data_IF_678913647865
#
_entry.id   IF_678913647865
#
_cell.length_a   1.000
_cell.length_b   1.000
_cell.length_c   1.000
_cell.angle_alpha   90.00
_cell.angle_beta   90.00
_cell.angle_gamma   90.00
#
_symmetry.space_group_name_H-M   'P 1'
#
loop_
_entity.id
_entity.type
_entity.pdbx_description
1 polymer ?
#
# COMPACT_ATOMS: atom_id res chain seq x y z
N UNK A 1 -25.07 9.08 7.44
CA UNK A 1 -24.31 8.60 6.47
C UNK A 1 -24.22 7.53 6.24
N UNK A 2 -24.60 6.55 5.05
CA UNK A 2 -24.77 5.78 4.42
C UNK A 2 -23.64 4.80 5.23
N UNK A 3 -23.43 3.87 5.83
CA UNK A 3 -22.21 2.75 6.23
C UNK A 3 -21.27 2.54 5.32
N UNK A 4 -20.36 2.25 5.23
CA UNK A 4 -19.63 1.33 4.30
C UNK A 4 -20.40 -0.03 4.13
N UNK A 5 -20.03 -0.51 3.62
CA UNK A 5 -21.00 -1.95 3.37
C UNK A 5 -20.16 -3.06 3.45
N UNK A 6 -19.64 -4.25 4.19
CA UNK A 6 -19.02 -5.36 3.55
C UNK A 6 -19.79 -6.46 3.21
N UNK A 7 -19.52 -7.66 2.15
CA UNK A 7 -20.66 -8.38 1.76
C UNK A 7 -22.01 -8.18 1.42
N UNK A 8 -22.32 -6.56 2.22
CA UNK A 8 -23.91 -6.33 1.54
C UNK A 8 -24.35 -5.92 2.74
N UNK A 9 -23.69 -6.31 3.74
CA UNK A 9 -24.39 -5.99 5.38
C UNK A 9 -23.16 -4.35 5.90
N UNK A 10 -23.95 -3.61 6.13
CA UNK A 10 -23.28 -2.37 7.16
C UNK A 10 -22.55 -2.29 7.90
N UNK A 11 -21.36 -2.16 7.97
CA UNK A 11 -20.12 -2.31 8.73
C UNK A 11 -20.47 -1.52 9.96
N UNK A 12 -21.29 -0.53 10.60
CA UNK A 12 -21.86 -0.55 11.69
C UNK A 12 -22.87 -1.34 12.46
N UNK A 13 -23.72 -2.33 11.65
CA UNK A 13 -24.59 -3.23 11.87
C UNK A 13 -24.12 -4.46 12.20
N UNK A 14 -22.66 -5.12 11.62
CA UNK A 14 -21.56 -6.14 11.88
C UNK A 14 -21.27 -6.20 13.64
N UNK A 15 -20.84 -7.14 13.82
CA UNK A 15 -20.48 -7.60 15.16
C UNK A 15 -19.24 -7.38 15.21
N UNK A 16 -18.01 -6.18 15.98
CA UNK A 16 -16.79 -5.67 15.73
C UNK A 16 -15.84 -6.70 15.83
N UNK A 17 -15.61 -7.87 16.36
CA UNK A 17 -14.95 -9.04 16.27
C UNK A 17 -14.75 -9.65 14.54
N UNK A 18 -16.14 -9.96 14.33
CA UNK A 18 -16.27 -10.01 12.27
C UNK A 18 -15.72 -8.79 11.53
N UNK A 19 -15.85 -7.60 11.80
CA UNK A 19 -15.26 -6.49 11.06
C UNK A 19 -13.89 -6.75 10.75
N UNK A 20 -13.28 -6.59 12.61
CA UNK A 20 -11.81 -6.96 12.71
C UNK A 20 -11.18 -7.50 12.00
N UNK A 21 -11.82 -9.45 11.68
CA UNK A 21 -11.32 -10.67 10.93
C UNK A 21 -11.19 -10.16 9.65
N UNK A 22 -12.24 -9.37 8.84
CA UNK A 22 -12.32 -8.88 7.89
C UNK A 22 -11.74 -8.01 6.66
N UNK A 23 -11.47 -7.21 7.63
CA UNK A 23 -10.88 -5.82 7.33
C UNK A 23 -9.20 -5.46 8.30
N UNK A 24 -8.53 -5.50 7.64
CA UNK A 24 -6.98 -5.04 8.31
C UNK A 24 -6.77 -3.68 7.31
N UNK A 25 -6.53 -2.40 8.07
CA UNK A 25 -5.89 -1.30 7.65
C UNK A 25 -4.70 -1.30 8.19
N UNK A 26 -3.89 -0.59 7.27
CA UNK A 26 -2.31 -0.29 7.35
C UNK A 26 -2.52 0.95 7.45
N UNK A 27 -2.10 1.63 8.35
CA UNK A 27 -1.44 2.94 8.46
C UNK A 27 0.17 3.22 7.76
N UNK A 28 -0.09 4.38 7.40
CA UNK A 28 1.10 4.97 6.23
C UNK A 28 2.20 5.21 6.96
N UNK A 29 2.41 5.48 8.49
CA UNK A 29 3.51 5.36 9.44
C UNK A 29 3.32 4.08 10.37
N UNK A 30 3.79 2.84 10.08
CA UNK A 30 3.34 1.33 10.71
C UNK A 30 4.35 1.55 11.65
N UNK A 31 3.68 0.65 12.60
CA UNK A 31 4.65 0.72 13.93
C UNK A 31 5.12 -0.95 14.08
N UNK A 32 6.33 -1.14 13.67
CA UNK A 32 6.67 -2.72 14.34
C UNK A 32 6.90 -2.48 15.65
N UNK A 33 6.67 -4.13 16.10
CA UNK A 33 6.71 -4.34 17.37
C UNK A 33 7.75 -5.39 17.46
N UNK A 34 8.77 -4.37 18.76
CA UNK A 34 9.96 -5.57 18.92
C UNK A 34 9.91 -7.27 19.00
N UNK A 35 10.38 -7.87 18.42
CA UNK A 35 10.99 -9.26 18.25
C UNK A 35 11.20 -9.65 16.95
N UNK A 36 11.62 -10.74 16.97
CA UNK A 36 12.36 -11.18 15.81
C UNK A 36 11.37 -11.21 14.42
N UNK A 37 12.07 -11.36 13.36
CA UNK A 37 10.89 -11.26 12.38
C UNK A 37 10.13 -12.55 12.13
N UNK A 38 11.05 -13.74 12.52
CA UNK A 38 9.71 -14.78 12.88
C UNK A 38 8.35 -14.24 13.69
N UNK A 39 8.69 -13.63 14.32
CA UNK A 39 7.61 -13.29 15.44
C UNK A 39 6.85 -12.08 14.68
N UNK A 40 7.69 -11.45 14.26
CA UNK A 40 6.73 -10.11 13.26
C UNK A 40 5.93 -10.78 12.45
N UNK A 41 5.96 -11.64 11.81
CA UNK A 41 5.19 -12.36 10.93
C UNK A 41 4.30 -13.63 11.22
N UNK A 42 4.31 -14.04 12.21
CA UNK A 42 3.68 -14.93 13.02
C UNK A 42 2.23 -14.58 13.95
N UNK A 43 1.15 -13.73 12.73
CA UNK A 43 0.22 -13.65 12.63
C UNK A 43 -0.77 -14.27 12.68
N UNK A 44 -2.73 -14.26 13.13
CA UNK A 44 -3.35 -14.76 12.59
C UNK A 44 -3.80 -14.47 11.42
N UNK A 45 -3.83 -15.57 10.49
CA UNK A 45 -3.61 -15.40 9.22
C UNK A 45 -4.93 -16.55 8.43
N UNK A 46 -4.89 -16.50 7.23
CA UNK A 46 -5.25 -17.36 6.60
C UNK A 46 -4.34 -18.78 5.79
N UNK A 47 -3.62 -18.55 6.00
CA UNK A 47 -2.68 -19.80 5.61
C UNK A 47 -2.29 -19.74 4.27
N UNK A 48 -2.78 -18.82 2.86
CA UNK A 48 -2.95 -18.89 2.09
C UNK A 48 -1.67 -18.48 1.27
N UNK A 49 -0.73 -17.56 2.16
CA UNK A 49 0.49 -16.72 1.82
C UNK A 49 1.36 -16.88 2.91
N UNK A 50 2.32 -17.73 2.50
CA UNK A 50 3.77 -18.00 3.38
C UNK A 50 4.33 -15.88 4.01
N UNK A 51 5.46 -16.33 4.96
CA UNK A 51 6.23 -15.41 5.43
C UNK A 51 7.19 -15.08 4.20
N UNK A 52 7.69 -16.46 3.30
CA UNK A 52 8.33 -15.81 2.37
C UNK A 52 7.98 -15.48 1.37
N UNK A 53 6.66 -15.69 0.77
CA UNK A 53 5.86 -15.47 -0.30
C UNK A 53 5.50 -13.64 -0.24
N UNK A 54 5.38 -13.24 1.19
CA UNK A 54 5.05 -11.80 1.46
C UNK A 54 6.20 -11.29 1.43
N UNK A 55 7.15 -11.84 2.26
CA UNK A 55 8.23 -10.99 1.86
C UNK A 55 8.45 -10.72 1.10
N UNK A 56 8.87 -11.61 -0.21
CA UNK A 56 9.00 -11.18 -1.74
C UNK A 56 8.02 -10.45 -2.09
N UNK A 57 6.90 -10.62 -1.84
CA UNK A 57 6.19 -9.51 -2.68
C UNK A 57 6.30 -8.09 -2.19
N UNK A 58 6.24 -7.98 -0.82
CA UNK A 58 6.72 -6.83 -0.27
C UNK A 58 8.39 -6.24 -0.64
N UNK A 59 9.29 -7.11 -1.23
CA UNK A 59 10.17 -6.34 -2.03
C UNK A 59 11.50 -6.31 -0.71
N UNK A 60 11.51 -7.49 0.23
CA UNK A 60 12.43 -7.51 1.06
C UNK A 60 13.59 -7.77 1.39
N UNK A 61 14.11 -8.03 -0.05
CA UNK A 61 16.02 -8.78 -0.06
C UNK A 61 16.58 -7.99 0.52
N UNK A 62 16.59 -6.73 0.45
CA UNK A 62 17.75 -6.23 1.25
C UNK A 62 17.68 -5.95 2.83
N UNK A 63 16.54 -6.34 3.06
CA UNK A 63 15.72 -5.96 4.68
C UNK A 63 16.72 -7.30 4.98
N UNK A 64 16.29 -8.55 4.17
CA UNK A 64 16.64 -9.81 4.82
C UNK A 64 18.12 -9.80 4.83
N UNK A 65 18.58 -9.00 3.77
CA UNK A 65 20.29 -8.64 3.53
C UNK A 65 20.96 -8.25 5.65
N UNK A 66 20.61 -7.00 5.31
CA UNK A 66 20.57 -6.37 6.69
C UNK A 66 20.32 -6.92 7.81
N UNK A 67 19.59 -7.27 7.83
CA UNK A 67 18.99 -8.64 9.34
C UNK A 67 19.72 -9.62 9.44
N UNK A 68 20.70 -10.32 8.55
CA UNK A 68 21.51 -11.53 8.14
C UNK A 68 23.06 -11.03 8.49
N UNK A 69 23.04 -9.74 8.47
CA UNK A 69 24.72 -9.33 8.53
C UNK A 69 24.48 -8.52 9.81
N UNK A 70 23.47 -8.59 10.53
CA UNK A 70 23.22 -7.65 12.13
C UNK A 70 22.88 -9.25 13.16
N UNK A 71 23.03 -10.39 12.55
CA UNK A 71 22.26 -11.44 13.07
C UNK A 71 23.47 -11.96 13.95
N UNK A 72 23.26 -12.20 15.40
CA UNK A 72 24.22 -12.93 16.22
C UNK A 72 24.33 -14.30 16.22
N UNK A 73 23.39 -14.72 15.37
CA UNK A 73 23.40 -16.62 15.08
C UNK A 73 24.96 -16.47 14.26
N UNK A 74 25.57 -18.09 14.49
CA UNK A 74 26.43 -18.06 13.36
C UNK A 74 26.17 -18.59 11.85
N UNK A 75 24.74 -18.81 11.33
CA UNK A 75 24.28 -19.09 10.40
C UNK A 75 23.51 -18.19 9.66
N UNK A 76 23.64 -16.74 10.14
CA UNK A 76 23.22 -15.37 9.90
C UNK A 76 21.76 -15.47 9.56
N UNK A 77 20.92 -16.51 10.30
CA UNK A 77 19.76 -16.70 10.17
C UNK A 77 18.72 -15.53 10.10
N UNK A 78 18.61 -14.88 9.00
CA UNK A 78 17.53 -13.35 9.36
C UNK A 78 16.27 -13.15 9.95
N UNK A 79 15.65 -14.63 10.18
CA UNK A 79 14.36 -14.78 10.49
C UNK A 79 14.54 -14.67 12.05
N UNK A 80 15.57 -15.09 12.80
CA UNK A 80 15.92 -15.27 14.34
C UNK A 80 16.45 -13.91 15.02
N UNK A 81 16.51 -12.51 13.83
CA UNK A 81 17.69 -11.58 14.07
C UNK A 81 15.84 -10.46 14.44
N UNK A 82 16.49 -9.94 16.06
CA UNK A 82 15.57 -8.59 16.01
C UNK A 82 15.60 -7.62 16.20
N UNK A 83 14.63 -7.21 15.64
CA UNK A 83 14.21 -5.85 15.26
C UNK A 83 14.10 -5.49 16.52
N UNK A 84 14.25 -3.95 16.55
CA UNK A 84 14.32 -3.09 18.02
C UNK A 84 13.17 -2.62 17.81
N UNK A 85 12.47 -2.25 19.07
CA UNK A 85 11.19 -1.38 19.30
C UNK A 85 11.16 0.29 17.98
N UNK A 86 9.90 -0.28 17.26
CA UNK A 86 10.15 0.78 16.68
C UNK A 86 10.77 0.42 14.99
N UNK A 87 11.29 -0.40 14.99
CA UNK A 87 12.20 -0.69 13.96
C UNK A 87 13.25 0.39 13.71
N UNK A 88 13.74 0.88 15.15
CA UNK A 88 14.99 1.92 15.09
C UNK A 88 16.71 1.53 13.98
N UNK A 89 16.05 0.40 13.58
CA UNK A 89 17.49 0.20 13.23
C UNK A 89 17.04 -0.38 11.45
N UNK A 90 16.18 0.07 10.84
CA UNK A 90 15.89 0.28 9.85
C UNK A 90 15.20 0.93 9.30
N UNK A 91 15.57 1.62 7.95
CA UNK A 91 14.98 2.59 7.52
C UNK A 91 13.39 2.75 6.79
N UNK A 92 13.13 3.96 6.75
CA UNK A 92 11.89 4.35 6.81
C UNK A 92 11.17 3.23 5.99
N UNK A 93 11.74 3.09 4.83
CA UNK A 93 10.83 2.27 3.66
C UNK A 93 11.79 0.59 4.00
N UNK A 94 12.50 0.22 4.77
CA UNK A 94 12.53 -1.13 5.01
C UNK A 94 11.34 -1.19 6.15
N UNK A 95 11.11 -0.62 7.46
CA UNK A 95 9.98 -0.64 8.18
C UNK A 95 8.84 -0.85 7.53
N UNK A 96 8.24 0.46 6.34
CA UNK A 96 7.23 0.13 5.55
C UNK A 96 6.80 -1.19 4.59
N UNK A 97 7.55 -1.77 4.25
CA UNK A 97 7.56 -3.36 3.41
C UNK A 97 7.83 -4.33 4.62
N UNK A 98 8.25 -4.08 5.66
CA UNK A 98 8.10 -5.19 6.68
C UNK A 98 6.61 -4.99 6.99
N UNK A 99 6.16 -3.90 7.08
CA UNK A 99 4.46 -4.00 7.74
C UNK A 99 4.04 -4.33 6.71
N UNK A 100 4.05 -3.65 5.38
CA UNK A 100 3.25 -4.93 4.55
C UNK A 100 3.48 -6.06 4.28
N UNK A 101 4.88 -6.89 3.82
CA UNK A 101 4.83 -8.20 4.23
C UNK A 101 4.31 -9.04 5.43
N UNK A 102 3.73 -8.46 6.71
CA UNK A 102 2.87 -8.68 7.51
C UNK A 102 1.51 -9.18 7.18
N UNK A 103 1.40 -7.48 6.92
CA UNK A 103 -0.40 -7.56 6.34
C UNK A 103 -0.62 -8.71 5.09
N UNK A 104 0.34 -8.70 4.07
CA UNK A 104 0.15 -10.00 3.77
C UNK A 104 -0.03 -11.44 4.02
N UNK A 105 0.74 -11.53 4.71
CA UNK A 105 0.29 -12.89 5.73
C UNK A 105 0.17 -12.68 6.28
N UNK A 106 -1.35 -11.87 7.11
CA UNK A 106 -2.77 -11.55 7.66
C UNK A 106 -3.72 -11.93 6.50
N UNK A 107 -3.22 -12.09 5.04
CA UNK A 107 -4.77 -12.14 3.95
C UNK A 107 -5.54 -11.90 4.62
N UNK A 108 -6.27 -10.79 5.09
CA UNK A 108 -7.72 -10.57 5.06
C UNK A 108 -8.40 -10.88 3.89
N UNK A 109 -9.71 -10.70 3.96
CA UNK A 109 -10.74 -10.51 2.96
C UNK A 109 -10.70 -9.44 2.53
N UNK A 110 -10.17 -7.82 3.18
CA UNK A 110 -10.34 -6.38 2.58
C UNK A 110 -8.94 -5.64 3.80
N UNK A 111 -8.45 -5.48 2.32
CA UNK A 111 -6.70 -5.00 2.77
C UNK A 111 -6.98 -3.65 2.73
N UNK A 112 -6.95 -2.63 3.59
CA UNK A 112 -7.03 -1.42 3.18
C UNK A 112 -5.54 -0.84 3.62
N UNK A 113 -4.60 -0.02 2.87
CA UNK A 113 -3.21 0.62 2.57
C UNK A 113 -3.12 1.99 2.25
N UNK A 114 -2.93 2.80 3.15
CA UNK A 114 -2.51 4.39 2.99
C UNK A 114 -1.45 4.10 2.99
N UNK A 115 -1.14 5.08 1.87
CA UNK A 115 0.24 5.27 1.37
C UNK A 115 1.21 4.18 1.49
N UNK A 116 1.00 2.91 1.44
CA UNK A 116 2.06 1.95 1.59
C UNK A 116 3.15 1.77 0.90
N UNK A 117 3.83 2.93 0.15
CA UNK A 117 5.11 3.03 -0.58
C UNK A 117 5.89 4.47 -0.47
N UNK A 118 5.48 5.31 0.29
CA UNK A 118 5.81 6.63 0.64
C UNK A 118 7.38 6.83 0.74
N UNK A 119 7.85 5.70 1.32
CA UNK A 119 8.84 5.83 2.27
C UNK A 119 10.15 5.04 1.24
N UNK A 120 10.02 4.45 0.01
CA UNK A 120 10.39 3.54 -0.88
C UNK A 120 10.87 4.37 -2.15
N UNK A 121 11.78 4.32 -2.89
CA UNK A 121 12.29 4.70 -3.88
C UNK A 121 11.22 3.64 -5.12
N UNK A 122 11.02 4.98 -6.54
CA UNK A 122 10.35 4.27 -7.49
C UNK A 122 10.22 3.22 -7.90
N UNK A 123 11.72 2.57 -8.04
CA UNK A 123 11.82 0.99 -8.71
C UNK A 123 11.30 0.17 -8.22
N UNK A 124 11.68 0.36 -6.34
CA UNK A 124 11.14 -0.49 -5.15
C UNK A 124 9.81 -0.50 -5.25
N UNK A 125 9.20 0.88 -5.75
CA UNK A 125 7.77 1.02 -5.64
C UNK A 125 6.74 0.03 -6.77
N UNK A 126 7.78 0.43 -7.86
CA UNK A 126 7.33 -0.22 -9.48
C UNK A 126 7.00 -1.90 -9.08
N UNK A 127 8.39 -2.38 -8.07
CA UNK A 127 8.21 -3.78 -7.89
C UNK A 127 7.34 -4.42 -7.09
N UNK A 128 7.00 -3.62 -5.65
CA UNK A 128 5.75 -3.82 -5.08
C UNK A 128 4.41 -3.53 -5.55
N UNK A 129 4.24 -2.43 -6.34
CA UNK A 129 3.15 -2.27 -7.51
C UNK A 129 2.48 -4.07 -8.13
N UNK A 130 3.60 -4.01 -9.02
CA UNK A 130 3.43 -5.85 -9.56
C UNK A 130 2.85 -6.48 -8.99
N UNK A 131 3.86 -6.94 -7.94
CA UNK A 131 3.63 -7.84 -6.96
C UNK A 131 2.28 -8.06 -6.30
N UNK A 132 2.10 -7.27 -5.51
CA UNK A 132 0.90 -7.13 -4.33
C UNK A 132 -0.42 -7.40 -5.23
N UNK A 133 -0.18 -6.87 -6.69
CA UNK A 133 -1.67 -7.33 -7.23
C UNK A 133 -1.76 -9.07 -7.27
N UNK A 134 -0.77 -9.81 -7.98
CA UNK A 134 -0.80 -10.98 -7.77
C UNK A 134 -0.68 -11.76 -6.18
N UNK A 135 -0.20 -11.12 -5.24
CA UNK A 135 -0.39 -11.65 -3.97
C UNK A 135 -1.57 -11.56 -3.38
N UNK A 136 -2.35 -10.49 -3.62
CA UNK A 136 -3.79 -9.91 -3.66
C UNK A 136 -5.22 -10.90 -4.31
N UNK A 137 -4.22 -11.33 -5.14
CA UNK A 137 -5.16 -12.40 -6.17
C UNK A 137 -6.58 -12.55 -5.59
N UNK A 138 -8.19 -12.55 -6.19
CA UNK A 138 -9.17 -12.77 -5.59
C UNK A 138 -9.73 -12.18 -4.26
N UNK A 139 -8.71 -11.05 -3.32
CA UNK A 139 -8.95 -10.23 -2.27
C UNK A 139 -9.37 -9.19 -2.66
N UNK A 140 -10.06 -8.28 -2.11
CA UNK A 140 -10.59 -6.65 -1.88
C UNK A 140 -8.98 -6.25 -1.65
N UNK A 141 -8.67 -5.27 -2.14
CA UNK A 141 -7.61 -4.62 -1.71
C UNK A 141 -8.09 -2.91 -2.00
N UNK A 142 -7.59 -2.07 -1.52
CA UNK A 142 -8.22 -0.50 -0.84
C UNK A 142 -6.59 -0.13 -0.75
N UNK A 143 -6.38 0.47 -1.61
CA UNK A 143 -4.86 1.94 -1.56
C UNK A 143 -5.20 3.21 -1.50
N UNK A 144 -4.78 3.74 -0.44
CA UNK A 144 -5.04 5.45 -0.42
C UNK A 144 -3.78 6.09 -1.21
N UNK A 145 -3.68 6.94 -2.29
CA UNK A 145 -2.24 6.72 -2.43
C UNK A 145 -2.32 7.91 -3.85
N UNK A 146 -1.46 8.38 -3.60
CA UNK A 146 -0.93 9.71 -5.40
C UNK A 146 -0.46 9.09 -6.07
N UNK A 147 0.09 8.07 -5.82
CA UNK A 147 1.10 7.28 -6.54
C UNK A 147 0.86 6.29 -8.21
N UNK A 148 1.26 7.21 -9.10
CA UNK A 148 0.72 6.47 -10.63
C UNK A 148 1.09 5.40 -10.49
N UNK A 149 2.32 4.50 -9.86
CA UNK A 149 2.66 3.28 -9.59
C UNK A 149 1.57 2.42 -9.34
N UNK A 150 1.00 2.69 -8.33
CA UNK A 150 -0.18 1.91 -7.42
C UNK A 150 -1.56 1.94 -8.41
N UNK A 151 -1.54 2.93 -8.43
CA UNK A 151 -3.05 4.12 -9.62
C UNK A 151 -2.92 2.92 -10.98
N UNK A 152 -1.67 2.91 -11.95
CA UNK A 152 -1.76 1.77 -13.03
C UNK A 152 -2.14 0.48 -12.97
N UNK A 153 -1.55 -0.16 -11.70
CA UNK A 153 -2.48 -1.44 -11.57
C UNK A 153 -3.93 -1.56 -10.80
N UNK A 154 -4.03 -0.46 -10.06
CA UNK A 154 -5.72 -0.71 -10.30
C UNK A 154 -6.92 -1.04 -11.12
N UNK A 155 -7.85 -1.39 -10.56
CA UNK A 155 -8.85 -2.08 -11.59
C UNK A 155 -10.08 -0.82 -11.54
N UNK A 156 -10.01 -0.33 -10.65
CA UNK A 156 -10.82 1.42 -10.21
C UNK A 156 -10.50 2.16 -9.22
N UNK A 157 -9.92 3.02 -10.11
CA UNK A 157 -9.38 4.42 -9.08
C UNK A 157 -10.98 5.45 -8.96
N UNK A 158 -11.11 5.82 -7.69
CA UNK A 158 -11.76 6.87 -6.86
C UNK A 158 -11.20 8.10 -6.43
N UNK A 159 -11.44 9.28 -7.69
CA UNK A 159 -10.92 10.86 -7.02
C UNK A 159 -11.73 11.44 -6.02
N UNK A 160 -11.27 11.01 -4.57
CA UNK A 160 -12.16 11.95 -3.31
C UNK A 160 -11.27 13.45 -3.39
N UNK A 161 -12.81 14.58 -3.46
CA UNK A 161 -12.33 15.79 -2.99
C UNK A 161 -13.30 16.29 -1.63
N UNK A 162 -12.49 16.90 -0.90
CA UNK A 162 -13.27 17.39 0.54
C UNK A 162 -14.31 16.16 0.62
N UNK A 163 -15.37 15.76 1.05
CA UNK A 163 -15.85 14.86 1.38
C UNK A 163 -16.87 13.79 0.27
N UNK A 164 -16.49 14.20 -1.15
CA UNK A 164 -17.27 13.36 -2.32
C UNK A 164 -16.46 12.73 -2.61
N UNK A 165 -17.07 11.31 -3.15
CA UNK A 165 -16.07 10.98 -4.82
C UNK A 165 -16.70 11.77 -5.93
N UNK A 166 -15.45 12.37 -6.51
CA UNK A 166 -15.69 13.28 -7.61
C UNK A 166 -15.28 12.94 -9.04
N UNK A 167 -14.47 11.51 -9.19
CA UNK A 167 -14.69 11.00 -10.03
C UNK A 167 -13.88 9.45 -10.31
N UNK A 168 -14.73 8.75 -10.75
CA UNK A 168 -14.57 7.25 -10.71
C UNK A 168 -14.07 6.47 -12.36
N UNK A 169 -13.17 6.30 -12.26
CA UNK A 169 -12.59 5.34 -13.64
C UNK A 169 -11.22 4.88 -13.49
N UNK A 170 -10.84 3.98 -14.12
CA UNK A 170 -9.35 3.45 -14.95
C UNK A 170 -8.33 4.78 -14.01
N UNK A 171 -6.81 4.47 -13.77
CA UNK A 171 -5.98 5.47 -13.78
C UNK A 171 -6.02 6.24 -15.46
N UNK A 172 -5.73 5.72 -16.28
CA UNK A 172 -5.83 6.18 -17.74
C UNK A 172 -6.81 6.80 -18.42
N UNK A 173 -7.99 6.36 -17.86
CA UNK A 173 -9.01 7.44 -18.06
C UNK A 173 -9.37 8.45 -17.42
N UNK A 174 -8.50 8.71 -15.92
CA UNK A 174 -8.82 9.36 -15.37
C UNK A 174 -8.03 10.80 -15.39
N UNK A 175 -6.61 10.25 -15.80
CA UNK A 175 -4.87 11.39 -16.24
C UNK A 175 -5.85 11.77 -17.30
N UNK A 176 -6.31 11.38 -18.35
CA UNK A 176 -6.53 12.26 -19.92
C UNK A 176 -8.01 13.05 -19.62
N UNK A 177 -9.09 12.54 -18.63
CA UNK A 177 -10.18 13.10 -18.63
C UNK A 177 -10.70 13.67 -17.72
N UNK A 178 -9.90 14.39 -16.59
CA UNK A 178 -9.93 15.16 -15.69
C UNK A 178 -8.89 15.36 -14.69
N UNK A 179 -9.17 16.93 -15.07
CA UNK A 179 -7.58 17.69 -14.58
C UNK A 179 -7.12 17.89 -13.07
N UNK A 180 -8.24 17.39 -12.17
CA UNK A 180 -8.07 17.80 -10.88
C UNK A 180 -7.31 16.20 -10.67
N UNK A 181 -7.78 15.26 -11.26
CA UNK A 181 -7.12 13.62 -10.96
C UNK A 181 -5.92 14.69 -11.53
N UNK A 182 -5.15 14.78 -13.05
CA UNK A 182 -4.13 14.87 -13.28
C UNK A 182 -3.03 15.98 -12.30
N UNK A 183 -3.83 16.90 -12.06
CA UNK A 183 -2.84 17.83 -11.06
C UNK A 183 -2.65 17.11 -9.43
N UNK A 184 -3.33 16.27 -9.25
CA UNK A 184 -2.98 15.46 -7.61
C UNK A 184 -1.84 14.20 -8.14
N UNK A 185 -1.83 13.59 -8.97
CA UNK A 185 -1.19 12.46 -9.53
C UNK A 185 0.27 12.84 -9.93
N UNK A 186 0.24 14.02 -10.61
CA UNK A 186 1.57 14.24 -11.21
C UNK A 186 2.39 15.48 -10.59
N UNK A 187 0.97 15.93 -9.22
CA UNK A 187 1.56 17.15 -8.34
C UNK A 187 1.84 18.42 -8.61
N UNK A 188 1.41 19.20 -9.66
CA UNK A 188 0.98 19.80 -10.56
C UNK A 188 0.57 20.91 -9.49
N UNK A 189 1.46 22.16 -9.11
CA UNK A 189 1.07 23.51 -8.69
C UNK A 189 -0.10 24.17 -9.47
N UNK A 190 -1.03 24.88 -8.59
CA UNK A 190 -2.20 25.47 -9.42
C UNK A 190 -1.98 26.52 -10.73
N UNK A 191 -0.46 27.12 -10.32
CA UNK A 191 0.03 27.79 -11.22
C UNK A 191 0.63 27.39 -12.60
N UNK A 192 0.99 25.70 -12.36
CA UNK A 192 1.52 25.23 -13.77
C UNK A 192 0.39 24.59 -14.57
N UNK A 193 -0.67 24.14 -13.69
CA UNK A 193 -2.02 23.61 -14.29
C UNK A 193 -2.96 24.91 -15.00
N UNK A 194 -2.68 25.90 -14.56
CA UNK A 194 -3.11 27.05 -15.18
C UNK A 194 -2.11 27.30 -16.77
N UNK A 195 -1.08 27.48 -16.52
CA UNK A 195 -0.10 27.56 -17.71
C UNK A 195 -0.11 26.50 -18.79
N UNK A 196 -0.56 25.58 -18.35
CA UNK A 196 -1.00 23.94 -19.45
C UNK A 196 -2.32 24.48 -20.13
N UNK A 197 -3.25 24.63 -19.45
CA UNK A 197 -4.60 24.97 -20.07
C UNK A 197 -4.46 25.98 -20.93
N UNK A 198 -3.43 27.26 -20.48
CA UNK A 198 -3.43 28.27 -21.24
C UNK A 198 -2.99 28.16 -22.99
N UNK A 199 -1.56 26.83 -23.00
CA UNK A 199 -0.67 25.85 -23.64
C UNK A 199 -2.14 25.21 -24.60
N UNK A 200 -2.96 24.67 -24.10
CA UNK A 200 -3.59 23.85 -25.35
C UNK A 200 -4.99 24.07 -25.69
N UNK A 201 -5.24 25.34 -25.03
CA UNK A 201 -5.97 26.36 -25.69
C UNK A 201 -5.41 27.22 -26.48
N UNK A 202 -4.41 27.20 -26.76
CA UNK A 202 -3.67 28.09 -27.98
C UNK A 202 -3.36 27.01 -28.70
N UNK A 203 -2.77 25.98 -28.73
CA UNK A 203 -2.98 24.71 -29.68
C UNK A 203 -4.15 24.42 -30.59
N UNK A 204 -4.67 24.16 -29.71
CA UNK A 204 -6.70 24.06 -29.93
C UNK A 204 -7.13 25.42 -31.12
N UNK A 205 -6.74 26.45 -31.15
CA UNK A 205 -7.15 27.36 -31.85
C UNK A 205 -6.33 27.35 -33.27
N UNK A 206 -4.99 26.77 -33.29
CA UNK A 206 -4.23 27.07 -34.38
C UNK A 206 -4.25 26.21 -35.57
#
# INVERSE_FOLDING_TARGET
>A
MPSALLGGAALDELPLAAVRAAVLVQDKDPVLLSGTLAELLDVPSSGRVSGEEALTAAYCGDVLEALAQASAEPDGDPTRTRITERGRSLSGGQRQRLALARSLVADPPVLVLDEPTSAVDAHTESRIAGRLRTARAGRTTVVLTSSPLLLDGAERVVLIDGDAAVAVGTHQELLHGDPRYRAVVTRETDAEQEAREDRDEIEEKA
#
